data_IF_571491343027
#
_entry.id   IF_571491343027
#
_cell.length_a   1.000
_cell.length_b   1.000
_cell.length_c   1.000
_cell.angle_alpha   90.00
_cell.angle_beta   90.00
_cell.angle_gamma   90.00
#
_symmetry.space_group_name_H-M   'P 1'
#
loop_
_entity.id
_entity.type
_entity.pdbx_description
1 polymer ?
#
# COMPACT_ATOMS: atom_id res chain seq x y z
N UNK A 1 -26.37 -4.03 2.87
CA UNK A 1 -25.38 -2.53 2.71
C UNK A 1 -24.52 -1.96 3.75
N UNK A 2 -22.96 -2.14 3.13
CA UNK A 2 -22.12 -1.72 3.90
C UNK A 2 -22.39 -0.57 4.64
N UNK A 3 -22.65 -0.05 6.02
CA UNK A 3 -22.33 1.00 6.68
C UNK A 3 -20.80 1.61 5.82
N UNK A 4 -21.63 3.28 5.59
CA UNK A 4 -19.93 3.96 5.05
C UNK A 4 -19.20 4.08 6.38
N UNK A 5 -18.08 2.84 6.41
CA UNK A 5 -16.80 3.11 7.10
C UNK A 5 -16.83 4.39 7.53
N UNK A 6 -16.25 5.51 8.69
CA UNK A 6 -16.20 6.28 8.40
C UNK A 6 -14.59 6.30 8.52
N UNK A 7 -13.67 7.60 8.56
CA UNK A 7 -12.78 8.24 8.41
C UNK A 7 -12.35 8.01 10.07
N UNK A 8 -12.81 7.91 10.86
CA UNK A 8 -13.17 7.82 12.44
C UNK A 8 -13.06 6.65 13.08
N UNK A 9 -13.88 5.41 12.53
CA UNK A 9 -14.35 4.87 12.51
C UNK A 9 -12.76 3.32 12.28
N UNK A 10 -12.62 3.74 11.23
CA UNK A 10 -11.40 3.25 10.62
C UNK A 10 -9.99 3.40 11.79
N UNK A 11 -9.85 4.63 12.13
CA UNK A 11 -8.95 5.15 12.88
C UNK A 11 -8.97 4.60 13.88
N UNK A 12 -10.01 4.08 14.49
CA UNK A 12 -10.21 3.92 15.66
C UNK A 12 -9.65 2.10 15.76
N UNK A 13 -10.47 1.46 14.92
CA UNK A 13 -9.72 0.25 14.16
C UNK A 13 -8.30 -0.10 14.40
N UNK A 14 -8.14 0.61 13.58
CA UNK A 14 -6.62 0.61 13.54
C UNK A 14 -5.74 0.63 14.60
N UNK A 15 -6.29 1.36 16.01
CA UNK A 15 -5.99 2.06 17.34
C UNK A 15 -6.08 0.64 18.03
N UNK A 16 -7.10 0.30 17.95
CA UNK A 16 -6.85 -1.54 18.62
C UNK A 16 -6.48 -2.59 18.36
N UNK A 17 -6.27 -2.66 16.70
CA UNK A 17 -5.43 -3.39 16.41
C UNK A 17 -4.03 -3.36 16.73
N UNK A 18 -3.10 -1.85 16.38
CA UNK A 18 -1.82 -1.39 16.99
C UNK A 18 -1.88 -1.68 18.76
N UNK A 19 -2.70 -1.68 19.42
CA UNK A 19 -2.87 -1.79 21.15
C UNK A 19 -3.11 -2.75 21.29
N UNK A 20 -3.99 -4.12 20.82
CA UNK A 20 -3.43 -5.40 20.69
C UNK A 20 -2.73 -6.07 20.37
N UNK A 21 -1.58 -5.42 19.04
CA UNK A 21 -0.78 -6.51 18.81
C UNK A 21 0.47 -6.90 19.74
N UNK A 22 0.98 -6.45 20.66
CA UNK A 22 1.56 -7.43 21.61
C UNK A 22 0.83 -8.87 21.60
N UNK A 23 -0.05 -9.54 21.75
CA UNK A 23 -0.44 -10.29 21.63
C UNK A 23 -0.19 -10.99 20.49
N UNK A 24 -0.19 -10.50 19.13
CA UNK A 24 0.16 -11.12 18.17
C UNK A 24 1.31 -11.47 17.90
N UNK A 25 2.47 -11.09 19.14
CA UNK A 25 3.89 -11.57 18.69
C UNK A 25 4.46 -13.17 18.26
N UNK A 26 3.28 -13.91 18.27
CA UNK A 26 3.36 -15.32 17.78
C UNK A 26 3.29 -15.95 16.43
N UNK A 27 2.56 -14.61 15.80
CA UNK A 27 2.85 -14.65 14.37
C UNK A 27 4.37 -14.73 13.68
N UNK A 28 4.98 -16.33 12.86
CA UNK A 28 5.86 -16.69 12.73
C UNK A 28 5.97 -16.82 10.89
N UNK A 29 4.61 -16.35 10.28
CA UNK A 29 4.86 -17.06 8.61
C UNK A 29 3.71 -16.33 8.07
N UNK A 30 4.02 -16.07 6.36
CA UNK A 30 3.77 -15.31 5.77
C UNK A 30 2.24 -14.99 5.64
N UNK A 31 1.81 -16.50 5.78
CA UNK A 31 0.00 -17.10 5.98
C UNK A 31 -0.49 -16.42 7.60
N UNK A 32 0.07 -16.98 8.23
CA UNK A 32 -0.78 -16.02 9.38
C UNK A 32 -0.86 -14.80 9.82
N UNK A 33 0.71 -13.82 8.78
CA UNK A 33 0.48 -12.58 9.10
C UNK A 33 -0.26 -12.02 8.21
N UNK A 34 -1.09 -12.40 6.69
CA UNK A 34 -2.10 -12.22 6.20
C UNK A 34 -3.78 -12.42 7.27
N UNK A 35 -3.77 -13.62 8.01
CA UNK A 35 -4.87 -13.65 8.41
C UNK A 35 -5.12 -12.67 9.66
N UNK A 36 -3.91 -12.25 9.88
CA UNK A 36 -4.13 -11.79 11.54
C UNK A 36 -4.38 -10.26 11.61
N UNK A 37 -3.16 -9.93 10.50
CA UNK A 37 -2.88 -8.30 10.46
C UNK A 37 -3.64 -7.74 8.84
N UNK A 38 -2.90 -8.63 8.04
CA UNK A 38 -3.69 -7.51 6.41
C UNK A 38 -4.82 -7.35 6.26
N UNK A 39 -5.63 -9.00 6.62
CA UNK A 39 -6.74 -8.68 6.16
C UNK A 39 -7.86 -8.06 7.42
N UNK A 40 -7.47 -7.90 8.95
CA UNK A 40 -8.01 -7.19 9.60
C UNK A 40 -7.73 -5.69 9.02
N UNK A 41 -6.73 -5.04 8.67
CA UNK A 41 -6.36 -3.83 8.44
C UNK A 41 -7.14 -3.67 6.86
N UNK A 42 -7.05 -4.49 5.87
CA UNK A 42 -7.98 -4.57 4.80
C UNK A 42 -9.35 -4.48 5.05
N UNK A 43 -9.93 -5.20 5.84
CA UNK A 43 -11.52 -5.34 5.86
C UNK A 43 -11.93 -4.08 6.87
N UNK A 44 -11.53 -4.15 8.03
CA UNK A 44 -12.02 -3.27 9.50
C UNK A 44 -11.44 -2.00 9.32
N UNK A 45 -10.31 -1.54 8.49
CA UNK A 45 -9.63 -0.09 8.56
C UNK A 45 -9.39 0.87 7.26
N UNK A 46 -9.64 -0.25 6.41
CA UNK A 46 -9.60 0.15 4.86
C UNK A 46 -10.74 0.26 3.96
N UNK A 47 -12.07 -0.53 4.69
CA UNK A 47 -13.18 -0.42 4.25
C UNK A 47 -13.78 -1.40 3.03
N UNK A 48 -13.15 -2.29 2.42
CA UNK A 48 -12.74 -3.33 1.57
C UNK A 48 -13.81 -4.47 2.09
N UNK A 49 -14.97 -4.53 1.53
CA UNK A 49 -15.96 -5.97 1.91
C UNK A 49 -15.10 -7.38 1.03
N UNK A 50 -15.32 -8.23 1.65
CA UNK A 50 -15.08 -9.72 1.14
C UNK A 50 -15.35 -9.94 -0.17
N UNK A 51 -16.30 -9.84 -0.55
CA UNK A 51 -16.81 -9.92 -1.63
C UNK A 51 -15.74 -8.92 -3.07
N UNK A 52 -14.89 -8.14 -2.63
CA UNK A 52 -13.96 -7.40 -3.30
C UNK A 52 -12.72 -7.69 -3.40
N UNK A 53 -12.72 -8.61 -2.46
CA UNK A 53 -10.90 -9.07 -1.95
C UNK A 53 -11.34 -10.66 -2.66
N UNK A 54 -9.79 -10.19 -3.84
CA UNK A 54 -9.26 -11.83 -4.08
C UNK A 54 -8.44 -12.23 -3.84
N UNK A 55 -8.01 -13.34 -3.10
CA UNK A 55 -6.61 -13.83 -2.76
C UNK A 55 -5.96 -14.65 -3.64
N UNK A 56 -4.54 -14.88 -3.67
CA UNK A 56 -3.82 -15.59 -4.07
C UNK A 56 -4.46 -16.32 -5.63
N UNK A 57 -4.50 -14.97 -6.38
CA UNK A 57 -4.93 -15.09 -8.00
C UNK A 57 -3.72 -15.28 -9.01
N UNK A 58 -3.85 -16.45 -9.38
CA UNK A 58 -2.91 -16.59 -10.70
C UNK A 58 -2.68 -15.77 -11.44
N UNK A 59 -1.45 -15.86 -12.00
CA UNK A 59 -1.00 -14.61 -13.25
C UNK A 59 -0.32 -15.51 -14.01
N UNK A 60 -0.42 -15.57 -15.50
CA UNK A 60 -0.24 -16.04 -16.72
C UNK A 60 1.37 -15.69 -16.68
N UNK A 61 2.24 -16.32 -16.56
CA UNK A 61 4.07 -16.59 -16.62
C UNK A 61 4.19 -15.19 -15.45
N UNK A 62 3.44 -15.10 -14.71
CA UNK A 62 4.20 -14.45 -13.45
C UNK A 62 4.12 -14.87 -11.86
N UNK A 63 3.12 -15.97 -12.07
CA UNK A 63 2.78 -16.46 -10.40
C UNK A 63 1.47 -15.94 -10.10
N UNK A 64 1.46 -16.06 -8.47
CA UNK A 64 0.47 -15.34 -7.97
C UNK A 64 -0.06 -13.91 -7.17
N UNK A 65 -0.80 -13.61 -6.92
CA UNK A 65 -0.54 -12.30 -6.19
C UNK A 65 -1.00 -12.18 -5.30
N UNK A 66 -0.79 -12.16 -4.16
CA UNK A 66 -1.13 -12.00 -2.87
C UNK A 66 -2.39 -11.64 -2.58
N UNK A 67 -2.90 -10.31 -3.07
CA UNK A 67 -4.22 -9.54 -3.19
C UNK A 67 -4.67 -9.20 -3.92
N UNK A 68 -5.92 -9.35 -4.95
CA UNK A 68 -6.40 -7.91 -5.28
C UNK A 68 -7.74 -7.59 -4.73
N UNK A 69 -7.96 -6.32 -5.06
CA UNK A 69 -8.86 -5.28 -4.45
C UNK A 69 -9.56 -4.76 -5.51
N UNK A 70 -11.10 -4.87 -5.28
CA UNK A 70 -12.05 -4.24 -5.90
C UNK A 70 -12.45 -4.74 -7.42
N UNK A 71 -13.31 -4.87 -7.56
CA UNK A 71 -13.77 -5.72 -9.01
C UNK A 71 -14.12 -4.21 -10.32
N UNK A 72 -13.40 -3.94 -10.81
CA UNK A 72 -12.55 -4.39 -11.72
C UNK A 72 -11.45 -4.01 -10.83
N UNK A 73 -10.40 -4.62 -10.71
CA UNK A 73 -8.86 -4.91 -9.61
C UNK A 73 -8.34 -2.99 -9.92
N UNK A 74 -8.75 -2.68 -8.66
CA UNK A 74 -8.43 -1.38 -8.56
C UNK A 74 -6.83 -1.44 -7.41
N UNK A 75 -6.24 -1.87 -6.59
CA UNK A 75 -5.34 -2.33 -5.61
C UNK A 75 -4.64 -3.69 -5.73
N UNK A 76 -3.41 -3.62 -5.99
CA UNK A 76 -2.72 -5.15 -5.82
C UNK A 76 -1.80 -4.62 -4.20
N UNK A 77 -1.73 -6.36 -3.80
CA UNK A 77 -1.06 -5.94 -2.59
C UNK A 77 -0.19 -7.66 -2.47
N UNK A 78 1.40 -7.01 -2.46
CA UNK A 78 2.25 -8.04 -2.41
C UNK A 78 2.57 -8.43 -0.54
N UNK A 79 2.28 -9.44 -0.21
CA UNK A 79 2.55 -9.33 1.26
C UNK A 79 3.87 -10.45 1.33
N UNK A 80 5.00 -9.94 1.99
CA UNK A 80 5.92 -10.64 2.77
C UNK A 80 5.71 -10.97 4.31
N UNK A 81 6.45 -12.18 4.56
CA UNK A 81 6.18 -12.66 5.92
C UNK A 81 6.84 -11.42 6.93
N UNK A 82 6.39 -11.76 7.78
CA UNK A 82 6.53 -10.57 9.38
C UNK A 82 8.18 -10.33 9.21
N UNK A 83 8.70 -11.64 9.41
CA UNK A 83 10.08 -11.91 10.00
C UNK A 83 10.92 -11.02 8.59
N UNK A 84 10.19 -10.46 7.74
CA UNK A 84 11.16 -9.78 6.72
C UNK A 84 10.86 -8.56 7.15
N UNK A 85 12.02 -7.80 7.46
CA UNK A 85 12.07 -6.14 8.14
C UNK A 85 12.38 -5.98 6.76
N UNK A 86 11.72 -4.78 5.81
CA UNK A 86 12.10 -3.61 4.80
C UNK A 86 13.00 -2.67 5.52
N UNK A 87 14.33 -2.78 5.12
CA UNK A 87 15.31 -1.64 5.93
C UNK A 87 14.80 -0.09 4.80
N UNK A 88 14.64 0.60 5.46
CA UNK A 88 14.08 1.71 5.00
C UNK A 88 15.41 3.14 5.49
N UNK A 89 14.98 3.88 4.22
CA UNK A 89 15.96 4.89 4.44
C UNK A 89 16.12 5.93 5.70
N UNK A 90 17.43 6.39 6.43
CA UNK A 90 17.09 7.11 8.17
C UNK A 90 16.51 8.53 7.22
N UNK A 91 16.48 8.96 6.24
CA UNK A 91 15.61 9.99 6.13
C UNK A 91 13.83 9.78 6.83
N UNK A 92 13.20 8.95 6.22
CA UNK A 92 11.78 8.24 6.90
C UNK A 92 11.88 8.58 8.64
N UNK A 93 12.74 8.50 8.59
CA UNK A 93 12.92 8.55 10.62
C UNK A 93 12.57 10.07 10.75
N UNK A 94 12.51 10.90 10.11
CA UNK A 94 11.80 12.33 10.44
C UNK A 94 11.01 13.24 9.97
N UNK A 95 9.94 12.33 9.87
CA UNK A 95 8.33 13.04 9.89
C UNK A 95 8.27 13.12 7.92
N UNK A 96 8.62 12.25 7.52
CA UNK A 96 8.39 11.91 6.07
C UNK A 96 7.80 11.05 5.63
N UNK A 97 6.47 10.80 5.17
CA UNK A 97 5.94 9.46 4.85
C UNK A 97 6.09 9.56 2.95
N UNK A 98 6.52 10.48 2.33
CA UNK A 98 6.61 10.54 0.60
C UNK A 98 8.01 10.04 0.62
N UNK A 99 8.40 8.97 -0.26
CA UNK A 99 9.78 8.65 -0.59
C UNK A 99 9.99 8.24 -1.80
N UNK A 100 11.38 8.74 -2.26
CA UNK A 100 11.83 8.58 -4.11
C UNK A 100 12.06 7.20 -4.04
N UNK A 101 11.13 5.88 -5.02
CA UNK A 101 11.15 4.48 -5.10
C UNK A 101 12.54 4.25 -5.22
N UNK A 102 13.44 5.23 -6.26
CA UNK A 102 14.85 4.94 -6.26
C UNK A 102 15.27 4.39 -4.84
N UNK A 103 15.42 5.42 -4.16
CA UNK A 103 16.03 5.52 -2.96
C UNK A 103 15.66 4.03 -1.88
N UNK A 104 14.26 3.89 -2.02
CA UNK A 104 13.85 2.56 -0.97
C UNK A 104 14.14 1.28 -1.73
N UNK A 105 14.47 0.74 -3.25
CA UNK A 105 15.28 -0.14 -3.87
C UNK A 105 16.37 -0.22 -3.58
N UNK A 106 17.22 0.85 -2.81
CA UNK A 106 18.50 0.68 -2.50
C UNK A 106 18.76 0.06 -1.23
N UNK A 107 17.71 -0.07 -0.45
CA UNK A 107 17.99 -0.30 1.13
C UNK A 107 18.14 -2.06 1.25
N UNK A 108 17.39 -2.68 0.55
CA UNK A 108 17.88 -4.33 0.18
C UNK A 108 17.12 -5.13 -0.43
N UNK A 109 17.13 -6.43 -0.70
CA UNK A 109 16.93 -6.97 -1.92
C UNK A 109 15.11 -7.42 -1.44
N UNK A 110 15.22 -7.84 -0.69
CA UNK A 110 13.93 -8.29 -0.45
C UNK A 110 12.74 -7.17 -0.75
N UNK A 111 13.32 -5.61 -0.22
CA UNK A 111 12.20 -4.35 -0.38
C UNK A 111 11.92 -3.97 -1.48
N UNK A 112 13.32 -4.24 -2.51
CA UNK A 112 13.51 -4.01 -4.03
C UNK A 112 12.54 -5.29 -4.49
N UNK A 113 13.01 -6.75 -4.52
CA UNK A 113 12.15 -7.56 -5.04
C UNK A 113 10.07 -7.31 -5.14
N UNK A 114 9.84 -7.36 -3.82
CA UNK A 114 8.46 -6.47 -3.65
C UNK A 114 7.97 -5.77 -4.26
N UNK A 115 8.77 -4.62 -4.26
CA UNK A 115 8.39 -3.33 -5.15
C UNK A 115 8.58 -3.97 -6.53
N UNK A 116 9.04 -4.38 -7.14
CA UNK A 116 9.31 -4.99 -8.70
C UNK A 116 7.97 -5.50 -9.08
N UNK A 117 7.84 -6.61 -7.65
CA UNK A 117 7.09 -7.79 -8.48
C UNK A 117 5.19 -7.39 -7.98
N UNK A 118 5.14 -5.85 -6.96
CA UNK A 118 3.77 -5.86 -7.19
C UNK A 118 3.58 -4.68 -8.31
N UNK A 119 4.62 -3.75 -8.89
CA UNK A 119 4.55 -2.94 -9.84
C UNK A 119 3.76 -3.66 -11.19
N UNK A 120 4.68 -4.42 -11.57
CA UNK A 120 4.45 -5.37 -12.71
C UNK A 120 3.45 -5.97 -12.72
N UNK A 121 2.78 -6.86 -11.48
CA UNK A 121 1.54 -6.80 -11.32
C UNK A 121 0.19 -5.76 -11.41
N UNK A 122 0.27 -4.87 -10.63
CA UNK A 122 -0.20 -3.45 -10.90
C UNK A 122 -0.47 -3.00 -12.21
N UNK A 123 0.56 -2.72 -13.03
CA UNK A 123 0.83 -2.49 -14.82
C UNK A 123 -0.32 -3.13 -15.03
N UNK A 124 0.12 -4.75 -15.24
CA UNK A 124 -0.75 -5.84 -15.41
C UNK A 124 -2.35 -5.52 -15.70
N UNK A 125 -2.60 -5.41 -14.35
CA UNK A 125 -4.32 -5.21 -13.94
C UNK A 125 -4.49 -4.20 -14.32
N UNK A 126 -4.03 -2.65 -14.81
CA UNK A 126 -4.61 -1.55 -14.62
C UNK A 126 -4.78 -0.93 -13.14
N UNK A 127 -4.45 -1.28 -12.17
CA UNK A 127 -4.27 -1.10 -11.16
C UNK A 127 -4.39 0.14 -10.54
N UNK A 128 -5.20 0.79 -9.63
CA UNK A 128 -4.92 2.57 -9.39
C UNK A 128 -3.89 2.55 -8.76
N UNK A 129 -3.92 1.88 -7.98
CA UNK A 129 -1.75 1.98 -6.72
C UNK A 129 -2.07 0.27 -6.32
N UNK A 130 -0.67 0.18 -5.92
CA UNK A 130 0.03 -0.89 -5.44
C UNK A 130 1.11 -0.93 -4.09
N UNK A 131 0.66 -1.99 -3.17
CA UNK A 131 1.28 -1.61 -2.04
C UNK A 131 2.12 -2.88 -1.95
N UNK A 132 2.90 -3.20 -1.40
CA UNK A 132 4.31 -4.28 -0.76
C UNK A 132 3.88 -3.39 0.38
N UNK A 133 3.93 -4.42 1.52
CA UNK A 133 3.99 -4.56 2.81
C UNK A 133 4.27 -5.98 3.58
N UNK A 134 5.20 -5.90 4.76
CA UNK A 134 4.82 -7.30 5.52
C UNK A 134 3.91 -7.34 6.99
N UNK A 135 3.02 -6.45 6.72
CA UNK A 135 2.00 -6.40 7.34
C UNK A 135 2.15 -5.64 9.10
N UNK A 136 3.46 -4.99 9.03
CA UNK A 136 3.67 -3.74 9.76
C UNK A 136 4.14 -2.51 8.59
N UNK A 137 4.81 -2.57 7.97
CA UNK A 137 5.01 -2.01 6.99
C UNK A 137 5.11 -1.62 6.08
N UNK A 138 3.70 -0.54 5.33
CA UNK A 138 4.02 -0.72 3.91
C UNK A 138 3.82 0.44 3.07
N UNK A 139 4.20 -0.06 2.07
CA UNK A 139 4.61 0.98 0.75
C UNK A 139 3.64 1.06 -0.52
N UNK A 140 3.41 2.52 -0.70
CA UNK A 140 2.10 2.61 -1.37
C UNK A 140 2.41 3.42 -2.34
N UNK A 141 2.53 3.00 -4.07
CA UNK A 141 2.72 3.86 -5.20
C UNK A 141 2.06 3.31 -6.24
N UNK A 142 2.29 4.04 -7.40
CA UNK A 142 1.35 4.25 -8.47
C UNK A 142 1.89 3.37 -10.03
N UNK A 143 1.70 2.02 -9.78
CA UNK A 143 2.43 1.03 -11.08
C UNK A 143 2.59 1.33 -12.11
N UNK A 144 1.32 2.49 -12.47
CA UNK A 144 1.81 3.09 -14.39
C UNK A 144 2.24 5.00 -13.66
N UNK A 145 2.89 5.85 -14.32
CA UNK A 145 2.27 7.25 -14.42
C UNK A 145 2.02 7.57 -15.61
N UNK A 146 1.33 8.58 -15.92
CA UNK A 146 0.73 9.22 -17.17
C UNK A 146 1.19 10.69 -17.64
N UNK A 147 2.59 11.20 -16.93
CA UNK A 147 3.39 12.28 -16.97
C UNK A 147 4.64 11.93 -17.91
N UNK A 148 4.84 10.66 -18.45
CA UNK A 148 5.97 10.23 -19.27
C UNK A 148 7.21 9.45 -17.88
N UNK A 149 7.33 9.81 -16.61
CA UNK A 149 8.17 9.13 -15.91
C UNK A 149 8.13 8.08 -16.09
N UNK A 150 8.86 6.93 -15.38
CA UNK A 150 9.01 5.26 -15.41
C UNK A 150 8.37 5.47 -14.55
N UNK A 151 7.52 4.46 -13.97
CA UNK A 151 6.82 4.33 -12.39
C UNK A 151 7.67 3.96 -11.22
N UNK A 152 8.81 3.23 -11.43
CA UNK A 152 9.82 2.93 -10.56
C UNK A 152 11.00 4.45 -10.24
N UNK A 153 10.66 5.24 -10.92
CA UNK A 153 11.45 6.31 -10.59
C UNK A 153 10.29 7.76 -10.03
N UNK A 154 9.37 7.23 -9.58
CA UNK A 154 8.33 8.04 -8.70
C UNK A 154 8.63 8.49 -7.37
N UNK A 155 7.49 8.49 -6.42
CA UNK A 155 7.62 8.73 -5.14
C UNK A 155 6.58 7.01 -4.45
N UNK A 156 6.80 7.07 -3.32
CA UNK A 156 5.91 5.99 -2.20
C UNK A 156 5.40 6.77 -1.65
N UNK A 157 4.48 6.39 -0.87
CA UNK A 157 3.91 6.91 0.09
C UNK A 157 4.41 5.43 1.06
N UNK A 158 5.03 5.98 2.22
CA UNK A 158 5.62 4.83 3.20
C UNK A 158 5.21 4.82 4.79
N UNK A 159 4.86 4.19 5.05
CA UNK A 159 4.68 3.69 6.67
C UNK A 159 5.71 2.73 7.51
N UNK A 160 6.58 3.58 8.31
CA UNK A 160 7.27 2.28 8.52
C UNK A 160 7.14 1.43 10.00
N UNK A 161 5.91 1.50 9.87
CA UNK A 161 5.17 0.82 11.64
C UNK A 161 3.76 1.30 11.21
N UNK A 162 2.98 0.04 12.19
CA UNK A 162 1.14 0.36 12.39
C UNK A 162 1.23 2.08 12.84
N UNK A 163 2.00 1.78 13.94
CA UNK A 163 2.34 3.04 15.04
C UNK A 163 2.32 4.46 13.97
N UNK A 164 3.03 4.24 13.22
CA UNK A 164 3.34 5.40 12.38
C UNK A 164 2.50 5.47 11.16
N UNK A 165 1.41 4.53 10.90
CA UNK A 165 0.49 4.82 9.80
C UNK A 165 -0.82 5.25 10.61
N UNK A 166 -0.74 5.17 11.91
CA UNK A 166 -1.48 5.76 12.70
C UNK A 166 -1.52 6.91 13.07
N UNK A 167 -0.31 7.15 13.22
CA UNK A 167 -0.02 8.95 13.35
C UNK A 167 -0.30 9.49 12.18
N UNK A 168 -0.27 8.85 11.24
CA UNK A 168 -0.99 9.36 9.54
C UNK A 168 -1.67 8.37 9.05
N UNK A 169 -2.79 8.30 9.87
CA UNK A 169 -4.26 7.50 9.21
C UNK A 169 -4.31 8.30 8.08
N UNK A 170 -5.10 9.27 7.86
CA UNK A 170 -5.68 10.08 7.01
C UNK A 170 -4.96 9.90 5.80
N UNK A 171 -3.60 10.10 5.49
CA UNK A 171 -2.49 9.20 4.29
C UNK A 171 -2.60 8.05 4.04
N UNK A 172 -3.41 7.22 4.81
CA UNK A 172 -3.46 5.78 3.96
C UNK A 172 -4.50 5.88 4.34
N UNK A 173 -5.78 5.76 4.76
CA UNK A 173 -6.86 5.88 4.21
C UNK A 173 -7.54 7.01 2.82
N UNK A 174 -6.58 7.90 2.12
CA UNK A 174 -6.81 8.46 1.08
C UNK A 174 -6.28 7.57 0.43
N UNK A 175 -5.24 7.11 0.60
CA UNK A 175 -4.91 6.31 -0.24
C UNK A 175 -4.88 4.91 -0.90
N UNK A 176 -5.25 4.05 -0.17
CA UNK A 176 -5.79 2.82 -0.01
C UNK A 176 -7.36 2.16 0.48
N UNK A 177 -8.22 3.19 1.23
CA UNK A 177 -9.68 2.83 1.61
C UNK A 177 -10.03 2.57 0.56
N UNK A 178 -11.49 2.24 0.52
CA UNK A 178 -12.15 2.04 -0.75
C UNK A 178 -13.39 3.73 -1.32
N UNK A 179 -13.11 4.16 0.12
CA UNK A 179 -13.77 5.62 -0.56
C UNK A 179 -12.54 5.97 -1.17
N UNK A 180 -11.15 6.51 -0.88
CA UNK A 180 -10.25 7.08 -1.34
C UNK A 180 -9.91 6.86 -2.88
N UNK A 181 -9.84 5.14 -2.67
CA UNK A 181 -9.50 4.80 -4.51
C UNK A 181 -11.41 4.91 -5.02
N UNK A 182 -12.11 5.18 -4.76
CA UNK A 182 -13.49 5.08 -5.40
C UNK A 182 -13.21 6.64 -5.88
N UNK A 183 -12.83 7.58 -4.85
CA UNK A 183 -12.87 8.86 -5.36
C UNK A 183 -11.34 9.48 -5.51
N UNK A 184 -10.39 8.62 -6.34
CA UNK A 184 -9.73 8.91 -6.75
C UNK A 184 -8.08 9.76 -6.04
N UNK A 185 -8.64 9.82 -4.80
CA UNK A 185 -7.47 10.75 -4.06
C UNK A 185 -6.09 10.19 -3.50
N UNK A 186 -5.79 9.17 -4.57
CA UNK A 186 -4.23 8.19 -4.53
C UNK A 186 -3.51 8.87 -5.38
N UNK A 187 -4.34 9.67 -6.46
CA UNK A 187 -3.69 10.14 -7.75
C UNK A 187 -2.91 11.83 -6.91
N UNK A 188 -4.16 12.25 -5.89
CA UNK A 188 -3.03 13.53 -5.68
C UNK A 188 -2.48 13.74 -4.30
N UNK A 189 -1.76 12.19 -3.97
CA UNK A 189 -0.89 12.01 -3.24
C UNK A 189 0.76 11.66 -3.49
N UNK A 190 0.52 10.91 -4.67
CA UNK A 190 1.77 10.19 -5.42
C UNK A 190 1.50 10.25 -6.75
N UNK A 191 0.50 11.19 -7.57
CA UNK A 191 0.18 11.61 -9.01
C UNK A 191 1.54 12.76 -8.94
N UNK A 192 2.12 13.04 -10.30
CA UNK A 192 2.90 14.11 -10.50
C UNK A 192 2.40 15.17 -10.22
N UNK A 193 2.78 16.67 -9.49
CA UNK A 193 2.19 17.35 -9.56
C UNK A 193 1.98 18.02 -10.90
N UNK A 194 0.51 18.18 -11.47
CA UNK A 194 0.19 18.99 -12.55
C UNK A 194 0.68 20.25 -12.67
N UNK A 195 1.20 21.29 -12.03
CA UNK A 195 1.69 22.27 -11.50
C UNK A 195 3.05 22.76 -12.31
N UNK A 196 3.98 21.37 -13.09
CA UNK A 196 5.18 21.54 -13.45
C UNK A 196 5.10 20.78 -15.14
N UNK A 197 4.62 21.83 -15.46
CA UNK A 197 4.27 22.02 -17.24
C UNK A 197 4.49 23.21 -17.33
N UNK A 198 6.64 23.43 -17.96
CA UNK A 198 6.30 25.01 -18.16
C UNK A 198 5.28 25.25 -19.12
N UNK A 199 4.56 26.53 -18.78
CA UNK A 199 4.20 27.38 -19.71
C UNK A 199 5.57 27.81 -20.93
N UNK A 200 5.60 26.64 -22.19
CA UNK A 200 6.57 27.28 -23.17
C UNK A 200 5.63 26.94 -24.56
N UNK A 201 4.27 27.97 -24.59
CA UNK A 201 4.12 27.89 -25.53
C UNK A 201 3.86 29.16 -25.87
N UNK A 202 4.59 30.07 -25.69
CA UNK A 202 4.64 31.41 -26.25
C UNK A 202 5.80 32.18 -27.71
#
# INVERSE_FOLDING_TARGET
MMENLTLYEAESNLRDIVNNYNDLNRIKNEAETRFHLIDEIIEKCFGWDKSQITVERYMQNNGFTDYELGKPTSIIIEAKKEGITFELPPAMLKDKNIIDIPSLMKMNVELKEAIMQVQEYGAKRGAACVVATNGHQFIIFLPTNTNGTPPLNGNALVFSSLSNMLENFKMAWEAISYVGIKERRVFNKLGSNINSIPNKFS
#
